data_IF_886363939880
#
_entry.id   IF_886363939880
#
_cell.length_a   1.000
_cell.length_b   1.000
_cell.length_c   1.000
_cell.angle_alpha   90.00
_cell.angle_beta   90.00
_cell.angle_gamma   90.00
#
_symmetry.space_group_name_H-M   'P 1'
#
loop_
_entity.id
_entity.type
_entity.pdbx_description
1 polymer ?
#
# COMPACT_ATOMS: atom_id res chain seq x y z
N UNK A 1 22.41 -5.74 13.01
CA UNK A 1 21.70 -4.83 13.79
C UNK A 1 20.86 -4.78 12.75
N UNK A 2 19.43 -4.70 12.54
CA UNK A 2 18.56 -4.57 11.71
C UNK A 2 18.34 -2.62 11.20
N UNK A 3 19.08 -2.13 10.52
CA UNK A 3 19.28 -0.91 10.01
C UNK A 3 17.55 0.02 9.82
N UNK A 4 16.87 0.70 10.02
CA UNK A 4 15.60 1.32 9.80
C UNK A 4 16.40 1.98 8.05
N UNK A 5 15.16 1.04 7.16
CA UNK A 5 15.78 2.05 5.45
C UNK A 5 15.60 3.59 5.61
N UNK A 6 16.29 4.21 5.09
CA UNK A 6 16.72 5.58 4.34
C UNK A 6 15.11 6.38 4.07
N UNK A 7 14.82 7.20 3.97
CA UNK A 7 13.87 7.90 3.51
C UNK A 7 14.00 7.84 1.55
N UNK A 8 15.59 7.43 1.21
CA UNK A 8 16.00 7.58 -0.59
C UNK A 8 15.28 6.21 -0.46
N UNK A 9 15.82 5.28 0.04
CA UNK A 9 15.58 3.58 0.03
C UNK A 9 14.11 3.06 0.03
N UNK A 10 13.18 4.35 0.93
CA UNK A 10 12.28 3.71 1.31
C UNK A 10 11.07 4.40 -0.54
N UNK A 11 11.72 5.78 -1.17
CA UNK A 11 11.32 6.30 -2.07
C UNK A 11 11.69 5.35 -3.47
N UNK A 12 13.03 4.63 -3.32
CA UNK A 12 13.05 4.00 -4.57
C UNK A 12 12.18 2.40 -4.45
N UNK A 13 12.09 2.04 -3.30
CA UNK A 13 11.14 0.98 -2.86
C UNK A 13 9.72 1.35 -3.58
N UNK A 14 8.98 2.39 -3.13
CA UNK A 14 7.78 2.85 -3.55
C UNK A 14 7.52 2.99 -5.04
N UNK A 15 8.69 3.62 -5.57
CA UNK A 15 8.39 4.27 -6.97
C UNK A 15 8.58 2.48 -7.93
N UNK A 16 9.48 1.57 -7.30
CA UNK A 16 9.41 0.51 -8.25
C UNK A 16 8.72 -0.26 -7.75
N UNK A 17 7.27 -0.66 -6.55
CA UNK A 17 6.37 -1.25 -6.11
C UNK A 17 4.84 -0.24 -6.89
N UNK A 18 5.21 1.19 -7.58
CA UNK A 18 4.25 1.66 -7.99
C UNK A 18 4.35 1.44 -9.58
N UNK A 19 5.50 0.86 -9.96
CA UNK A 19 5.65 1.12 -11.61
C UNK A 19 4.92 -0.59 -11.82
N UNK A 20 5.79 -1.46 -10.86
CA UNK A 20 5.02 -2.61 -11.32
C UNK A 20 3.41 -3.12 -11.41
N UNK A 21 2.50 -2.24 -10.09
CA UNK A 21 1.37 -2.58 -9.57
C UNK A 21 0.89 -1.55 -11.52
N UNK A 22 1.41 -0.62 -12.10
CA UNK A 22 1.19 -0.06 -13.38
C UNK A 22 1.26 -0.52 -14.50
N UNK A 23 1.98 -1.61 -14.70
CA UNK A 23 2.39 -2.58 -15.49
C UNK A 23 1.25 -4.12 -15.29
N UNK A 24 0.39 -3.82 -14.45
CA UNK A 24 -0.39 -4.97 -14.01
C UNK A 24 -1.81 -4.32 -13.81
N UNK A 25 -2.06 -2.88 -13.64
CA UNK A 25 -3.66 -3.12 -13.60
C UNK A 25 -3.36 -0.99 -13.24
N UNK A 26 -4.13 -0.05 -13.97
CA UNK A 26 -3.71 1.14 -13.55
C UNK A 26 -4.41 1.89 -12.41
N UNK A 27 -5.88 1.17 -12.01
CA UNK A 27 -6.43 1.57 -10.97
C UNK A 27 -5.60 0.78 -9.52
N UNK A 28 -4.88 -0.29 -9.96
CA UNK A 28 -4.46 -0.83 -8.41
C UNK A 28 -2.98 0.50 -8.41
N UNK A 29 -2.22 1.00 -9.70
CA UNK A 29 -1.57 1.61 -9.26
C UNK A 29 -1.87 3.67 -8.73
N UNK A 30 -3.47 3.59 -9.17
CA UNK A 30 -3.89 4.83 -8.81
C UNK A 30 -4.01 4.96 -7.06
N UNK A 31 -5.02 3.95 -6.56
CA UNK A 31 -5.21 3.35 -5.74
C UNK A 31 -3.92 2.90 -4.44
N UNK A 32 -2.96 2.41 -4.98
CA UNK A 32 -1.28 3.04 -3.90
C UNK A 32 -0.86 4.31 -4.25
N UNK A 33 -0.68 5.18 -5.02
CA UNK A 33 -0.81 6.54 -4.55
C UNK A 33 -1.06 7.33 -3.72
N UNK A 34 -2.89 6.98 -3.88
CA UNK A 34 -4.09 7.52 -2.73
C UNK A 34 -3.49 7.03 -1.63
N UNK A 35 -3.18 5.53 -1.33
CA UNK A 35 -3.00 5.36 -0.17
C UNK A 35 -1.67 5.85 0.46
N UNK A 36 -0.61 5.95 -0.04
CA UNK A 36 0.32 6.70 0.27
C UNK A 36 0.45 7.73 0.79
N UNK A 37 -0.35 8.71 -0.24
CA UNK A 37 -0.52 9.85 -0.12
C UNK A 37 -1.41 10.42 1.60
N UNK A 38 -2.26 9.47 1.93
CA UNK A 38 -3.54 9.44 3.00
C UNK A 38 -2.69 9.09 4.21
N UNK A 39 -1.73 8.28 3.93
CA UNK A 39 -0.42 7.92 5.42
C UNK A 39 0.50 9.07 5.39
N UNK A 40 0.95 9.51 4.23
CA UNK A 40 2.06 10.41 4.66
C UNK A 40 1.71 11.41 5.37
N UNK A 41 0.20 11.96 4.43
CA UNK A 41 -0.64 13.25 4.79
C UNK A 41 -1.27 12.99 6.92
N UNK A 42 -1.74 11.82 7.31
CA UNK A 42 -2.25 11.54 8.75
C UNK A 42 -0.54 11.84 9.55
N UNK A 43 0.24 10.82 8.80
CA UNK A 43 1.91 11.13 9.48
C UNK A 43 2.53 12.60 9.72
N UNK A 44 2.56 13.55 8.95
CA UNK A 44 3.10 14.71 8.68
C UNK A 44 1.85 15.37 9.93
N UNK A 45 0.54 15.50 9.54
CA UNK A 45 -0.48 16.10 10.46
C UNK A 45 0.25 15.77 12.34
N UNK A 46 0.86 15.29 12.29
CA UNK A 46 1.51 14.37 14.15
C UNK A 46 3.00 14.82 14.31
N UNK A 47 3.78 14.95 13.14
CA UNK A 47 5.69 15.03 13.17
C UNK A 47 5.73 16.61 12.99
N UNK A 48 7.02 16.79 13.97
CA UNK A 48 7.68 17.60 14.43
C UNK A 48 9.05 17.88 13.97
N UNK A 49 9.68 16.96 13.43
CA UNK A 49 11.02 16.53 12.55
C UNK A 49 10.49 15.03 11.34
N UNK A 50 11.26 16.12 10.27
CA UNK A 50 11.21 15.49 8.86
C UNK A 50 11.59 13.89 9.24
N UNK A 51 12.45 13.41 10.01
CA UNK A 51 13.00 12.04 10.53
C UNK A 51 12.00 11.01 10.90
N UNK A 52 11.01 11.25 11.10
CA UNK A 52 9.99 10.75 11.54
C UNK A 52 8.94 10.53 10.42
N UNK A 53 9.11 10.77 9.13
CA UNK A 53 8.58 10.62 8.41
C UNK A 53 9.18 9.29 7.12
N UNK A 54 10.35 8.92 7.69
CA UNK A 54 10.77 7.52 7.58
C UNK A 54 9.89 6.41 7.98
N UNK A 55 9.66 6.69 9.18
CA UNK A 55 9.04 5.55 9.76
C UNK A 55 7.35 5.36 9.70
N UNK A 56 7.16 6.54 9.44
CA UNK A 56 5.09 7.10 8.85
C UNK A 56 5.50 5.74 7.46
N UNK A 57 6.93 6.14 6.28
CA UNK A 57 7.11 5.66 4.72
C UNK A 57 6.82 4.12 5.29
N UNK A 58 7.67 3.73 6.00
CA UNK A 58 7.93 2.36 6.45
C UNK A 58 6.36 1.60 6.63
N UNK A 59 6.22 2.12 7.95
CA UNK A 59 4.65 1.80 8.30
C UNK A 59 3.86 1.57 7.21
N UNK A 60 3.27 2.58 5.59
CA UNK A 60 2.69 2.50 4.72
C UNK A 60 2.98 1.45 3.96
N UNK A 61 4.27 1.16 3.53
CA UNK A 61 4.96 0.07 2.80
C UNK A 61 4.17 -1.22 3.27
N UNK A 62 4.21 -1.25 4.83
CA UNK A 62 3.74 -2.21 5.38
C UNK A 62 2.72 -2.67 4.80
N UNK A 63 1.77 -1.63 5.47
CA UNK A 63 0.40 -2.18 5.20
C UNK A 63 0.15 -2.51 3.36
N UNK A 64 0.63 -1.74 2.86
CA UNK A 64 0.11 -1.92 1.58
C UNK A 64 0.97 -3.24 0.75
N UNK A 65 2.09 -3.34 1.68
CA UNK A 65 2.11 -4.92 1.15
C UNK A 65 1.29 -6.18 1.93
N UNK A 66 1.00 -6.01 3.13
CA UNK A 66 0.29 -6.83 3.99
C UNK A 66 -1.66 -6.64 2.74
N UNK A 67 -1.62 -5.55 2.35
CA UNK A 67 -3.02 -5.39 1.87
C UNK A 67 -3.30 -5.89 0.49
N UNK A 68 -1.67 -5.94 -0.30
CA UNK A 68 -1.78 -6.63 -1.89
C UNK A 68 -1.68 -8.44 -1.36
N UNK A 69 -1.11 -8.94 -0.21
CA UNK A 69 -1.00 -10.09 -0.42
C UNK A 69 -2.38 -10.82 -0.26
N UNK A 70 -2.79 -9.67 0.88
CA UNK A 70 -4.55 -10.17 1.10
C UNK A 70 -5.40 -9.90 -0.25
N UNK A 71 -4.96 -9.03 -1.19
CA UNK A 71 -5.67 -9.31 -2.14
C UNK A 71 -5.34 -10.51 -3.33
N UNK A 72 -4.20 -10.85 -3.19
CA UNK A 72 -3.74 -11.92 -3.84
C UNK A 72 -4.10 -13.17 -3.31
N UNK A 73 -4.39 -13.09 -2.18
CA UNK A 73 -4.52 -14.71 -1.26
C UNK A 73 -5.91 -14.42 -1.55
N UNK A 74 -7.15 -13.54 -1.70
CA UNK A 74 -8.12 -14.21 -1.45
C UNK A 74 -8.46 -14.36 -3.15
N UNK A 75 -9.49 -15.76 -3.00
CA UNK A 75 -9.90 -16.31 -4.02
C UNK A 75 -11.27 -15.45 -4.27
N UNK A 76 -11.31 -15.24 -6.14
CA UNK A 76 -12.32 -14.52 -6.44
C UNK A 76 -13.74 -14.73 -6.34
N UNK A 77 -13.98 -15.08 -5.16
CA UNK A 77 -15.22 -15.78 -4.37
C UNK A 77 -16.16 -14.49 -3.80
N UNK A 78 -16.01 -13.03 -4.25
CA UNK A 78 -16.88 -12.45 -3.81
C UNK A 78 -17.37 -11.57 -4.91
N UNK A 79 -17.57 -12.21 -5.90
CA UNK A 79 -18.35 -11.88 -7.71
C UNK A 79 -19.37 -13.05 -7.64
N UNK A 80 -20.08 -13.45 -6.67
CA UNK A 80 -21.34 -13.95 -6.50
C UNK A 80 -22.22 -13.65 -5.83
N UNK A 81 -22.32 -12.42 -5.60
CA UNK A 81 -23.91 -11.87 -5.51
C UNK A 81 -24.97 -12.36 -6.38
N UNK A 82 -25.95 -13.25 -6.32
CA UNK A 82 -27.02 -13.56 -7.29
C UNK A 82 -26.95 -15.14 -7.56
N UNK A 83 -27.32 -16.12 -6.79
CA UNK A 83 -28.44 -17.16 -7.16
C UNK A 83 -28.92 -17.83 -6.08
N UNK A 84 -29.59 -17.23 -5.18
CA UNK A 84 -30.55 -17.96 -4.75
C UNK A 84 -32.13 -18.52 -5.77
N UNK A 85 -32.34 -19.28 -5.26
CA UNK A 85 -32.17 -20.64 -4.81
C UNK A 85 -32.27 -21.80 -5.49
N UNK A 86 -32.41 -23.20 -5.08
CA UNK A 86 -33.37 -23.67 -5.60
C UNK A 86 -34.61 -24.72 -4.23
N UNK A 87 -35.44 -24.68 -4.21
CA UNK A 87 -36.50 -25.54 -3.90
C UNK A 87 -36.38 -26.13 -2.35
#
# INVERSE_FOLDING_TARGET
MKTKPTLEQLDLVIGRMRARLAGRNALLANWFDETMRVMEARFAEKLEDPRDLASARAAALAFVKAALHQWATRPAHEGQAGKSPPV
#
